data_IF_164974957134
#
_entry.id   IF_164974957134
#
_cell.length_a   1.000
_cell.length_b   1.000
_cell.length_c   1.000
_cell.angle_alpha   90.00
_cell.angle_beta   90.00
_cell.angle_gamma   90.00
#
_symmetry.space_group_name_H-M   'P 1'
#
loop_
_entity.id
_entity.type
_entity.pdbx_description
1 polymer ?
#
# COMPACT_ATOMS: atom_id res chain seq x y z
N UNK A 1 7.09 3.66 -15.96
CA UNK A 1 7.13 4.33 -14.60
C UNK A 1 7.22 3.55 -13.14
N UNK A 2 8.45 3.25 -12.67
CA UNK A 2 8.74 2.59 -11.39
C UNK A 2 8.81 3.60 -9.92
N UNK A 3 8.11 2.57 -8.97
CA UNK A 3 8.29 3.60 -7.55
C UNK A 3 9.86 3.34 -7.29
N UNK A 4 10.16 4.53 -6.59
CA UNK A 4 11.48 4.72 -5.84
C UNK A 4 11.61 5.30 -4.11
N UNK A 5 10.43 5.63 -3.60
CA UNK A 5 10.12 5.12 -2.52
C UNK A 5 8.93 5.25 -2.18
N UNK A 6 8.33 4.92 -0.83
CA UNK A 6 7.20 4.46 -0.55
C UNK A 6 6.71 4.78 0.88
N UNK A 7 6.13 5.72 1.40
CA UNK A 7 5.55 5.85 2.50
C UNK A 7 4.29 5.59 2.74
N UNK A 8 4.12 4.91 3.93
CA UNK A 8 2.73 4.68 4.42
C UNK A 8 2.35 4.90 5.55
N UNK A 9 1.12 5.96 5.39
CA UNK A 9 0.92 6.54 7.34
C UNK A 9 0.73 5.57 8.33
N UNK A 10 0.68 6.33 9.37
CA UNK A 10 0.32 5.59 10.59
C UNK A 10 -0.79 4.80 11.23
N UNK A 11 -0.53 3.69 11.63
CA UNK A 11 -1.28 2.69 11.82
C UNK A 11 -2.53 3.11 12.87
N UNK A 12 -3.94 3.20 12.90
CA UNK A 12 -5.02 3.58 13.50
C UNK A 12 -4.72 3.24 14.70
N UNK A 13 -4.86 3.98 15.95
CA UNK A 13 -5.22 3.28 17.03
C UNK A 13 -6.44 3.54 17.72
N UNK A 14 -7.41 4.14 16.74
CA UNK A 14 -8.85 4.47 17.61
C UNK A 14 -9.60 3.94 16.08
N UNK A 15 -11.10 3.58 16.92
CA UNK A 15 -12.19 3.50 15.77
C UNK A 15 -12.22 4.38 14.52
N UNK A 16 -11.95 5.56 14.94
CA UNK A 16 -12.50 7.14 13.67
C UNK A 16 -11.24 7.57 13.82
N UNK A 17 -10.15 7.08 13.47
CA UNK A 17 -8.64 7.17 13.20
C UNK A 17 -8.94 6.74 11.63
N UNK A 18 -8.25 7.77 10.78
CA UNK A 18 -8.07 7.60 9.15
C UNK A 18 -7.71 6.35 9.03
N UNK A 19 -7.99 5.52 8.23
CA UNK A 19 -7.28 4.33 7.48
C UNK A 19 -5.80 4.26 6.98
N UNK A 20 -4.59 3.59 7.18
CA UNK A 20 -3.27 3.77 6.96
C UNK A 20 -3.35 4.34 4.90
N UNK A 21 -2.60 4.69 4.94
CA UNK A 21 -2.26 5.22 3.30
C UNK A 21 -1.05 4.99 2.54
N UNK A 22 -1.10 4.05 1.36
CA UNK A 22 0.17 3.99 1.04
C UNK A 22 0.10 5.15 -0.49
N UNK A 23 1.61 5.72 -0.28
CA UNK A 23 2.15 7.06 -1.32
C UNK A 23 3.16 5.99 -1.83
N UNK A 24 3.54 6.80 -2.75
CA UNK A 24 4.73 5.94 -3.54
C UNK A 24 5.16 7.50 -4.22
N UNK A 25 6.73 8.01 -4.82
CA UNK A 25 7.40 8.32 -5.44
C UNK A 25 7.90 7.71 -6.48
N UNK A 26 7.53 7.61 -8.07
CA UNK A 26 8.12 7.11 -8.82
C UNK A 26 8.97 8.22 -9.48
N UNK A 27 9.88 7.50 -10.12
CA UNK A 27 10.93 7.76 -11.10
C UNK A 27 10.89 9.12 -11.32
N UNK A 28 10.43 9.78 -11.92
CA UNK A 28 9.75 11.15 -11.96
C UNK A 28 10.06 12.61 -10.92
N UNK A 29 9.78 11.99 -9.64
CA UNK A 29 9.84 12.86 -8.54
C UNK A 29 8.69 13.12 -8.33
N UNK A 30 7.16 12.21 -8.89
CA UNK A 30 6.08 12.35 -8.83
C UNK A 30 5.51 11.48 -7.79
N UNK A 31 4.92 12.25 -6.38
CA UNK A 31 3.81 11.23 -5.14
C UNK A 31 2.73 11.08 -5.90
N UNK A 32 2.67 9.60 -5.51
CA UNK A 32 1.02 9.66 -6.06
C UNK A 32 0.42 8.45 -4.78
N UNK A 33 -0.94 8.68 -4.84
CA UNK A 33 -1.76 8.19 -3.99
C UNK A 33 -2.19 6.71 -4.60
N UNK A 34 -2.10 5.19 -3.87
CA UNK A 34 -2.02 4.06 -4.46
C UNK A 34 -3.48 3.83 -3.82
N UNK A 35 -4.22 3.79 -2.22
CA UNK A 35 -5.02 3.15 -1.33
C UNK A 35 -4.64 3.44 -0.06
N UNK A 36 -6.06 3.38 0.30
CA UNK A 36 -5.75 2.43 2.10
C UNK A 36 -5.89 1.05 1.91
N UNK A 37 -5.84 0.83 3.02
CA UNK A 37 -6.05 -0.47 3.93
C UNK A 37 -6.61 -0.64 5.15
N UNK A 38 -7.08 -2.04 5.18
CA UNK A 38 -7.63 -2.34 7.15
C UNK A 38 -6.36 -2.81 7.04
N UNK A 39 -5.38 -2.12 8.25
CA UNK A 39 -4.85 -3.02 9.02
C UNK A 39 -4.74 -4.54 10.07
N UNK A 40 -5.83 -4.62 10.06
CA UNK A 40 -6.52 -5.90 10.51
C UNK A 40 -6.62 -6.96 10.04
N UNK A 41 -6.97 -6.79 8.57
CA UNK A 41 -6.70 -7.49 7.52
C UNK A 41 -5.52 -7.66 6.60
N UNK A 42 -4.50 -6.83 6.32
CA UNK A 42 -3.68 -6.95 5.76
C UNK A 42 -2.48 -5.76 6.24
N UNK A 43 -0.93 -6.19 5.56
CA UNK A 43 -0.09 -5.26 6.31
C UNK A 43 0.77 -5.64 4.95
N UNK A 44 1.74 -4.13 5.33
CA UNK A 44 2.00 -3.54 3.67
C UNK A 44 3.61 -3.18 4.38
N UNK A 45 4.77 -3.19 3.61
CA UNK A 45 5.93 -2.59 3.99
C UNK A 45 6.73 -1.95 2.82
N UNK A 46 6.96 -0.95 3.37
CA UNK A 46 7.34 0.12 1.67
C UNK A 46 8.77 -0.42 1.06
N UNK A 47 9.30 -1.24 1.34
CA UNK A 47 10.08 -2.50 0.77
C UNK A 47 9.90 -3.02 -0.89
N UNK A 48 8.42 -3.81 -0.04
CA UNK A 48 7.52 -4.34 -1.25
C UNK A 48 7.13 -3.72 -2.37
N UNK A 49 7.31 -2.53 -2.47
CA UNK A 49 6.64 -1.47 -3.42
C UNK A 49 7.56 -0.76 -4.44
N UNK A 50 8.75 -0.80 -4.00
CA UNK A 50 10.13 -0.60 -4.62
C UNK A 50 10.66 -1.38 -6.08
N UNK A 51 10.72 -0.46 -7.11
CA UNK A 51 10.71 -0.96 -8.46
C UNK A 51 9.47 -1.66 -9.23
N UNK A 52 8.38 -1.60 -8.62
CA UNK A 52 7.04 -2.01 -9.27
C UNK A 52 6.90 -0.63 -9.74
N UNK A 53 5.79 -1.39 -10.90
CA UNK A 53 5.07 -0.04 -11.16
C UNK A 53 3.76 0.40 -10.68
N UNK A 54 2.69 1.47 -10.57
CA UNK A 54 1.49 1.57 -10.18
C UNK A 54 0.35 0.34 -9.92
N UNK A 55 0.43 -0.46 -11.54
CA UNK A 55 -0.17 -1.61 -11.91
C UNK A 55 0.35 -2.98 -10.87
N UNK A 56 1.45 -2.56 -10.99
CA UNK A 56 1.85 -4.11 -10.38
C UNK A 56 1.81 -3.70 -8.62
N UNK A 57 1.71 -2.71 -7.94
CA UNK A 57 1.40 -2.09 -6.56
C UNK A 57 -0.20 -2.70 -6.53
N UNK A 58 -0.61 -2.31 -7.47
CA UNK A 58 -2.15 -2.40 -7.33
C UNK A 58 -3.23 -4.17 -7.22
N UNK A 59 -1.81 -4.95 -7.95
CA UNK A 59 -2.20 -6.19 -8.35
C UNK A 59 -1.30 -6.54 -6.88
N UNK A 60 -0.40 -6.13 -6.18
CA UNK A 60 -0.19 -7.06 -5.19
C UNK A 60 -1.23 -6.89 -3.90
N UNK A 61 -1.44 -5.45 -3.68
CA UNK A 61 -2.81 -5.06 -3.05
C UNK A 61 -3.95 -6.67 -3.39
N UNK A 62 -4.41 -6.67 -4.59
CA UNK A 62 -5.43 -7.33 -4.80
C UNK A 62 -5.08 -8.82 -4.25
N UNK A 63 -3.86 -9.19 -4.49
CA UNK A 63 -3.36 -10.56 -4.01
C UNK A 63 -3.27 -10.53 -2.39
N UNK A 64 -2.86 -9.76 -1.59
CA UNK A 64 -3.11 -9.82 -0.43
C UNK A 64 -4.58 -9.66 0.00
N UNK A 65 -5.50 -9.30 -0.70
CA UNK A 65 -6.85 -8.60 -0.29
C UNK A 65 -7.64 -9.89 -0.41
N UNK A 66 -7.22 -10.58 -1.36
CA UNK A 66 -7.66 -12.07 -1.98
C UNK A 66 -7.24 -13.34 -0.93
N UNK A 67 -6.07 -13.27 -0.72
CA UNK A 67 -5.26 -13.96 0.65
C UNK A 67 -6.06 -13.98 1.88
N UNK A 68 -6.19 -12.66 2.54
CA UNK A 68 -6.76 -12.50 3.83
C UNK A 68 -8.15 -13.23 3.08
N UNK A 69 -9.04 -13.00 2.15
CA UNK A 69 -10.73 -12.85 2.25
C UNK A 69 -10.44 -14.82 1.96
N UNK A 70 -9.87 -15.66 1.29
CA UNK A 70 -9.49 -16.61 1.27
C UNK A 70 -9.28 -17.19 2.66
N UNK A 71 -8.14 -17.26 3.53
CA UNK A 71 -7.34 -17.78 4.31
C UNK A 71 -7.42 -16.97 5.94
N UNK A 72 -7.97 -15.86 5.95
CA UNK A 72 -8.11 -15.08 6.95
C UNK A 72 -9.13 -15.41 8.13
#
# INVERSE_FOLDING_TARGET
MKVISCRITKIPKRIFEPLPKVYVTLENGNEVFLFDYYPDEISFEPSEFIGLTIEECKKLKRQKDTFYILYG
#
